data_IF_284543691703
#
_entry.id   IF_284543691703
#
_cell.length_a   1.000
_cell.length_b   1.000
_cell.length_c   1.000
_cell.angle_alpha   90.00
_cell.angle_beta   90.00
_cell.angle_gamma   90.00
#
_symmetry.space_group_name_H-M   'P 1'
#
loop_
_entity.id
_entity.type
_entity.pdbx_description
1 polymer ?
#
# COMPACT_ATOMS: atom_id res chain seq x y z
N UNK A 1 -0.85 26.16 -0.08
CA UNK A 1 0.47 26.32 -1.98
C UNK A 1 0.79 24.59 -2.04
N UNK A 2 0.31 24.19 -2.68
CA UNK A 2 0.93 22.81 -3.82
C UNK A 2 2.53 23.06 -4.08
N UNK A 3 3.40 22.73 -3.85
CA UNK A 3 4.86 23.26 -4.39
C UNK A 3 5.05 22.38 -5.20
N UNK A 4 4.66 21.27 -5.03
CA UNK A 4 4.59 20.44 -6.42
C UNK A 4 3.76 19.57 -7.37
N UNK A 5 4.06 19.20 -8.29
CA UNK A 5 2.90 18.51 -8.98
C UNK A 5 2.29 17.12 -8.91
N UNK A 6 1.18 16.69 -8.55
CA UNK A 6 1.18 15.31 -8.05
C UNK A 6 1.57 14.71 -8.86
N UNK A 7 1.33 14.84 -10.28
CA UNK A 7 1.49 13.72 -11.74
C UNK A 7 3.11 13.80 -11.86
N UNK A 8 3.79 14.43 -11.22
CA UNK A 8 5.40 14.18 -11.04
C UNK A 8 5.97 13.20 -9.25
N UNK A 9 4.92 13.81 -8.36
CA UNK A 9 5.39 12.86 -7.49
C UNK A 9 4.83 11.59 -6.77
N UNK A 10 4.03 11.50 -7.35
CA UNK A 10 3.57 10.23 -7.82
C UNK A 10 4.30 8.78 -8.14
N UNK A 11 4.74 8.63 -9.58
CA UNK A 11 5.78 8.11 -10.11
C UNK A 11 6.65 8.24 -9.61
N UNK A 12 7.11 8.98 -8.94
CA UNK A 12 8.38 9.41 -8.35
C UNK A 12 8.74 8.67 -6.62
N UNK A 13 7.68 8.55 -6.44
CA UNK A 13 7.31 7.72 -5.27
C UNK A 13 7.53 6.16 -5.52
N UNK A 14 6.44 5.89 -6.77
CA UNK A 14 7.34 4.82 -7.34
C UNK A 14 7.92 4.47 -7.73
N UNK A 15 9.00 5.19 -8.48
CA UNK A 15 10.36 4.69 -8.44
C UNK A 15 11.35 4.96 -6.90
N UNK A 16 11.14 5.28 -6.55
CA UNK A 16 12.05 5.01 -4.59
C UNK A 16 11.58 3.68 -4.46
N UNK A 17 10.15 3.59 -4.26
CA UNK A 17 9.57 2.62 -3.62
C UNK A 17 10.08 1.38 -4.48
N UNK A 18 10.72 1.22 -5.84
CA UNK A 18 11.06 0.04 -6.56
C UNK A 18 12.46 0.22 -6.20
N UNK A 19 13.07 0.78 -5.34
CA UNK A 19 14.57 0.93 -4.93
C UNK A 19 14.58 0.71 -3.93
N UNK A 20 13.41 0.70 -2.99
CA UNK A 20 13.26 0.57 -1.49
C UNK A 20 13.16 -0.82 -1.29
N UNK A 21 12.20 -1.73 -2.07
CA UNK A 21 11.99 -2.66 -2.21
C UNK A 21 12.67 -3.81 -2.84
N UNK A 22 13.84 -3.27 -3.17
CA UNK A 22 14.82 -3.95 -4.16
C UNK A 22 14.29 -4.59 -5.25
N UNK A 23 13.35 -4.02 -5.85
CA UNK A 23 13.14 -4.30 -7.11
C UNK A 23 13.06 -3.25 -8.40
N UNK A 24 14.18 -2.93 -8.32
CA UNK A 24 14.74 -1.41 -9.08
C UNK A 24 13.94 -1.72 -11.02
N UNK A 25 13.26 -0.27 -11.00
CA UNK A 25 13.12 0.07 -11.99
C UNK A 25 13.46 0.93 -12.45
N UNK A 26 13.86 1.34 -13.94
CA UNK A 26 15.04 2.08 -14.70
C UNK A 26 13.93 3.67 -14.52
N UNK A 27 14.68 4.61 -14.81
CA UNK A 27 14.04 6.31 -14.42
C UNK A 27 13.38 6.65 -16.07
N UNK A 28 14.23 6.24 -16.70
CA UNK A 28 13.57 5.39 -18.50
C UNK A 28 12.32 5.16 -18.84
N UNK A 29 12.47 3.88 -17.71
CA UNK A 29 10.99 3.40 -18.44
C UNK A 29 9.72 4.09 -17.99
N UNK A 30 9.88 4.76 -16.08
CA UNK A 30 9.16 5.75 -16.05
C UNK A 30 8.57 6.59 -16.90
N UNK A 31 9.16 7.26 -17.40
CA UNK A 31 8.91 9.07 -18.12
C UNK A 31 8.25 8.57 -19.25
N UNK A 32 8.68 7.41 -19.85
CA UNK A 32 7.92 6.63 -21.51
C UNK A 32 6.89 6.11 -20.68
N UNK A 33 6.16 5.46 -19.52
CA UNK A 33 4.68 5.46 -19.25
C UNK A 33 4.11 6.62 -18.85
N UNK A 34 4.91 7.89 -18.00
CA UNK A 34 4.33 8.74 -18.11
C UNK A 34 3.82 9.66 -19.09
N UNK A 35 4.64 9.65 -20.34
CA UNK A 35 4.02 10.19 -21.50
C UNK A 35 3.00 9.17 -21.94
N UNK A 36 3.06 8.01 -21.90
CA UNK A 36 1.47 7.42 -22.30
C UNK A 36 0.60 7.47 -21.87
N UNK A 37 0.51 7.94 -20.71
CA UNK A 37 -0.57 7.85 -19.33
C UNK A 37 -1.46 9.40 -19.79
N UNK A 38 -0.51 10.20 -19.60
CA UNK A 38 -0.77 11.77 -20.01
C UNK A 38 -0.43 12.42 -21.36
N UNK A 39 -1.10 11.94 -21.99
CA UNK A 39 -1.00 12.42 -23.31
C UNK A 39 -1.09 13.86 -23.63
N UNK A 40 -1.28 14.90 -22.45
CA UNK A 40 -1.09 16.18 -22.66
C UNK A 40 0.39 17.04 -22.98
N UNK A 41 0.61 17.30 -23.36
CA UNK A 41 1.82 18.20 -24.06
C UNK A 41 2.44 19.37 -22.92
N UNK A 42 1.08 19.68 -22.22
CA UNK A 42 1.64 20.59 -21.31
C UNK A 42 2.94 19.83 -20.03
N UNK A 43 3.12 18.57 -20.15
CA UNK A 43 3.55 17.86 -18.66
C UNK A 43 4.62 16.70 -19.27
N UNK A 44 5.66 17.37 -19.82
CA UNK A 44 6.47 16.35 -20.78
C UNK A 44 7.70 16.69 -19.41
N UNK A 45 7.46 15.51 -18.34
CA UNK A 45 8.49 15.02 -17.52
C UNK A 45 10.07 14.57 -18.79
N UNK A 46 11.02 14.97 -18.03
CA UNK A 46 12.14 14.42 -18.52
C UNK A 46 12.89 13.58 -17.32
N UNK A 47 13.89 12.91 -17.04
CA UNK A 47 14.26 12.34 -16.17
C UNK A 47 15.41 13.00 -15.25
N UNK A 48 15.89 13.93 -15.59
CA UNK A 48 16.55 15.06 -14.49
C UNK A 48 15.15 15.79 -13.33
N UNK A 49 13.65 15.93 -14.06
CA UNK A 49 13.03 16.47 -13.13
C UNK A 49 12.45 15.22 -12.04
N UNK A 50 12.57 13.68 -12.12
CA UNK A 50 12.27 12.74 -11.65
C UNK A 50 13.23 12.38 -10.20
N UNK A 51 14.48 12.86 -11.00
CA UNK A 51 15.46 12.76 -9.90
C UNK A 51 16.15 13.84 -9.05
N UNK A 52 15.42 15.07 -9.50
CA UNK A 52 15.18 16.17 -8.43
C UNK A 52 14.35 16.12 -7.56
N UNK A 53 12.67 15.49 -7.93
CA UNK A 53 12.09 15.02 -6.87
C UNK A 53 12.49 14.04 -6.25
N UNK A 54 13.18 13.29 -6.53
CA UNK A 54 13.50 11.97 -6.17
C UNK A 54 14.32 12.31 -4.46
N UNK A 55 15.51 13.45 -4.39
CA UNK A 55 16.02 13.68 -3.49
C UNK A 55 15.39 15.03 -2.62
N UNK A 56 14.10 15.35 -3.18
CA UNK A 56 13.09 16.04 -2.57
C UNK A 56 12.26 15.05 -1.57
N UNK A 57 11.68 14.24 -2.25
CA UNK A 57 11.28 13.05 -1.88
C UNK A 57 11.52 12.78 -0.21
N UNK A 58 12.90 11.92 -0.99
CA UNK A 58 14.17 11.68 0.42
C UNK A 58 13.99 12.67 1.33
N UNK A 59 14.46 13.75 1.70
CA UNK A 59 14.78 14.87 2.21
C UNK A 59 12.95 14.85 3.50
N UNK A 60 11.97 14.76 2.64
CA UNK A 60 10.97 15.13 3.05
C UNK A 60 10.58 14.14 4.28
N UNK A 61 10.72 12.84 4.04
CA UNK A 61 10.52 11.21 4.68
C UNK A 61 11.68 11.16 5.85
N UNK A 62 12.59 12.13 5.57
CA UNK A 62 13.82 12.40 6.64
C UNK A 62 14.48 10.70 6.51
N UNK A 63 14.85 10.20 5.09
CA UNK A 63 15.50 8.86 4.73
C UNK A 63 14.59 7.76 5.72
N UNK A 64 13.23 7.99 6.01
CA UNK A 64 12.71 6.84 6.59
C UNK A 64 12.19 6.09 5.47
N UNK A 65 12.60 5.25 4.61
CA UNK A 65 12.10 4.26 3.73
C UNK A 65 11.46 2.59 3.68
N UNK A 66 12.00 2.25 4.92
CA UNK A 66 11.36 0.72 5.07
C UNK A 66 9.61 0.98 5.97
N UNK A 67 8.93 0.51 5.27
CA UNK A 67 7.29 0.30 5.79
C UNK A 67 6.78 -1.06 5.79
N UNK A 68 6.10 -0.97 7.18
CA UNK A 68 5.80 -2.62 7.54
C UNK A 68 4.22 -2.25 7.16
N UNK A 69 4.11 -3.61 5.99
CA UNK A 69 2.72 -3.73 5.36
C UNK A 69 1.70 -4.59 6.42
N UNK A 70 0.44 -4.47 6.42
CA UNK A 70 -0.31 -5.49 7.03
C UNK A 70 -0.70 -6.86 6.17
N UNK A 71 -0.33 -7.10 4.73
CA UNK A 71 0.05 -7.95 4.50
C UNK A 71 1.02 -9.05 4.77
N UNK A 72 1.99 -8.94 5.17
CA UNK A 72 3.17 -9.77 6.07
C UNK A 72 2.15 -10.65 7.26
N UNK A 73 1.45 -10.12 7.96
CA UNK A 73 0.92 -10.94 8.96
C UNK A 73 -0.33 -11.58 8.81
N UNK A 74 -0.97 -11.25 7.31
CA UNK A 74 -2.76 -11.20 7.18
C UNK A 74 -2.50 -12.45 6.85
N UNK A 75 -1.69 -13.55 5.84
CA UNK A 75 -1.91 -15.10 5.80
C UNK A 75 -1.55 -15.91 6.59
N UNK A 76 -0.92 -15.31 8.02
CA UNK A 76 -0.47 -16.35 8.96
C UNK A 76 -1.64 -16.10 9.80
N UNK A 77 -2.51 -14.97 10.18
CA UNK A 77 -3.16 -14.91 10.55
C UNK A 77 -4.66 -15.29 10.36
N UNK A 78 -4.61 -15.40 9.17
CA UNK A 78 -6.08 -16.13 8.28
C UNK A 78 -5.95 -17.57 8.66
N UNK A 79 -4.90 -18.43 8.50
CA UNK A 79 -4.41 -19.46 8.88
C UNK A 79 -4.69 -19.93 10.38
N UNK A 80 -4.53 -18.82 11.32
CA UNK A 80 -4.66 -19.29 12.58
C UNK A 80 -5.70 -19.27 12.99
N UNK A 81 -6.92 -18.41 12.18
CA UNK A 81 -8.36 -18.09 12.65
C UNK A 81 -8.92 -19.19 11.74
N UNK A 82 -8.88 -20.08 11.33
CA UNK A 82 -9.34 -20.95 10.58
C UNK A 82 -9.86 -20.67 9.66
N UNK A 83 -9.47 -19.41 8.58
CA UNK A 83 -10.19 -18.50 7.83
C UNK A 83 -9.40 -18.48 6.29
N UNK A 84 -8.39 -19.58 6.10
CA UNK A 84 -7.56 -19.58 4.86
C UNK A 84 -8.09 -19.92 3.94
N UNK A 85 -9.57 -19.72 3.53
CA UNK A 85 -10.29 -20.46 2.22
C UNK A 85 -10.06 -18.89 1.32
N UNK A 86 -9.93 -19.33 -0.19
CA UNK A 86 -9.91 -18.58 -0.66
C UNK A 86 -10.28 -17.40 -1.16
N UNK A 87 -11.73 -17.83 -0.87
CA UNK A 87 -12.44 -16.16 -0.62
C UNK A 87 -12.54 -14.98 0.42
N UNK A 88 -12.36 -15.58 1.41
CA UNK A 88 -12.10 -15.15 2.75
C UNK A 88 -10.23 -14.61 2.53
N UNK A 89 -9.69 -15.01 2.08
CA UNK A 89 -7.96 -14.62 1.82
C UNK A 89 -8.23 -13.29 0.66
N UNK A 90 -8.95 -13.17 -0.18
CA UNK A 90 -9.43 -12.61 -1.33
C UNK A 90 -10.44 -11.00 -0.69
N UNK A 91 -11.42 -11.45 -0.29
CA UNK A 91 -12.27 -10.56 1.00
C UNK A 91 -11.20 -9.77 1.97
N UNK A 92 -10.47 -9.88 2.16
CA UNK A 92 -9.79 -9.60 3.26
C UNK A 92 -8.64 -9.15 2.93
N UNK A 93 -8.21 -9.48 1.28
CA UNK A 93 -6.99 -8.65 1.40
C UNK A 93 -7.38 -7.07 0.37
N UNK A 94 -8.65 -7.73 -0.18
CA UNK A 94 -9.23 -6.48 -0.45
C UNK A 94 -9.93 -4.90 0.58
N UNK A 95 -9.99 -5.56 1.45
CA UNK A 95 -10.45 -4.51 2.73
C UNK A 95 -9.08 -4.09 3.05
N UNK A 96 -7.67 -4.22 3.59
CA UNK A 96 -6.51 -3.92 3.46
C UNK A 96 -6.04 -2.95 2.09
N UNK A 97 -6.24 -3.35 1.17
CA UNK A 97 -5.88 -2.84 0.24
C UNK A 97 -6.92 -1.35 0.02
N UNK A 98 -8.03 -1.66 0.46
CA UNK A 98 -9.08 0.01 1.15
C UNK A 98 -8.21 0.68 1.92
N UNK A 99 -7.90 -0.04 2.86
CA UNK A 99 -7.54 0.77 4.08
C UNK A 99 -6.46 2.01 3.64
N UNK A 100 -5.47 1.81 2.51
CA UNK A 100 -4.13 2.59 1.77
C UNK A 100 -4.97 3.40 1.44
N UNK A 101 -6.12 3.83 0.87
CA UNK A 101 -7.42 5.24 0.63
C UNK A 101 -7.44 6.27 2.17
N UNK A 102 -7.08 5.65 3.31
CA UNK A 102 -7.41 6.35 4.05
C UNK A 102 -5.49 6.47 5.37
N UNK A 103 -6.21 7.20 6.14
CA UNK A 103 -4.92 7.71 6.35
C UNK A 103 -4.47 6.75 8.01
N UNK A 104 -5.35 5.50 7.75
CA UNK A 104 -5.60 4.26 9.06
C UNK A 104 -3.42 3.59 8.91
N UNK A 105 -2.81 3.42 8.20
CA UNK A 105 -1.67 3.26 7.84
C UNK A 105 -0.53 3.85 8.61
N UNK A 106 -0.98 5.08 9.10
CA UNK A 106 -0.27 5.94 9.29
C UNK A 106 -0.48 6.34 10.93
N UNK A 107 -1.69 6.21 11.00
CA UNK A 107 -2.36 6.47 12.57
C UNK A 107 -2.43 4.93 13.40
N UNK A 108 -2.19 3.29 12.89
CA UNK A 108 -2.27 2.67 13.92
C UNK A 108 -1.08 1.57 13.40
N UNK A 109 -0.80 0.50 14.03
CA UNK A 109 0.06 -0.51 13.78
C UNK A 109 -0.34 -1.65 12.51
N UNK A 110 0.62 -1.92 11.59
CA UNK A 110 -0.04 -2.77 10.59
C UNK A 110 -0.87 -4.05 11.25
N UNK A 111 -0.28 -4.75 11.94
CA UNK A 111 -0.78 -6.12 12.35
C UNK A 111 -2.30 -5.92 13.56
N UNK A 112 -2.87 -4.32 13.81
CA UNK A 112 -3.83 -4.24 14.31
C UNK A 112 -4.62 -3.85 12.81
N UNK A 113 -4.57 -3.30 11.95
CA UNK A 113 -5.03 -2.88 10.99
C UNK A 113 -5.62 -4.26 10.15
N UNK A 114 -4.51 -5.34 9.79
CA UNK A 114 -4.87 -6.90 9.54
C UNK A 114 -5.84 -7.41 10.34
N UNK A 115 -5.98 -7.52 11.52
CA UNK A 115 -6.98 -7.60 12.57
C UNK A 115 -8.05 -7.27 12.60
N UNK A 116 -8.06 -5.96 12.13
CA UNK A 116 -9.59 -5.37 12.18
C UNK A 116 -10.26 -5.32 11.06
N UNK A 117 -9.37 -5.98 9.76
CA UNK A 117 -9.94 -6.21 8.30
C UNK A 117 -10.30 -7.89 8.45
N UNK A 118 -9.61 -8.72 8.80
CA UNK A 118 -10.07 -10.13 9.71
C UNK A 118 -11.48 -10.31 10.59
N UNK A 119 -11.76 -9.20 11.46
CA UNK A 119 -12.88 -8.87 12.17
C UNK A 119 -13.91 -8.48 11.03
N UNK A 120 -13.83 -7.96 10.07
CA UNK A 120 -14.85 -7.04 9.53
C UNK A 120 -15.63 -8.63 8.45
N UNK A 121 -13.90 -8.48 8.07
CA UNK A 121 -13.85 -10.58 6.90
C UNK A 121 -15.07 -11.40 7.83
N UNK A 122 -14.75 -11.60 9.15
CA UNK A 122 -15.64 -12.57 9.70
C UNK A 122 -17.00 -12.70 10.28
N UNK A 123 -17.20 -11.29 10.52
CA UNK A 123 -18.32 -10.91 10.92
C UNK A 123 -19.26 -10.65 9.52
N UNK A 124 -19.37 -10.19 8.28
CA UNK A 124 -19.38 -10.51 7.02
C UNK A 124 -20.04 -11.71 7.01
N UNK A 125 -19.57 -13.00 7.21
CA UNK A 125 -19.20 -14.11 6.74
C UNK A 125 -20.38 -15.07 7.83
N UNK A 126 -20.58 -14.41 9.07
CA UNK A 126 -20.99 -14.67 10.07
C UNK A 126 -20.08 -16.16 10.55
N UNK A 127 -18.61 -15.93 11.21
CA UNK A 127 -17.74 -16.57 11.46
C UNK A 127 -17.55 -16.13 12.69
N UNK A 128 -17.99 -17.12 14.06
CA UNK A 128 -17.28 -17.22 15.11
C UNK A 128 -15.72 -17.15 15.24
N UNK A 129 -15.19 -16.11 16.07
CA UNK A 129 -13.92 -15.92 15.98
C UNK A 129 -13.24 -15.22 17.31
N UNK A 130 -14.48 -15.20 18.23
CA UNK A 130 -14.35 -14.62 19.67
C UNK A 130 -13.24 -15.47 20.73
N UNK A 131 -13.40 -16.52 20.44
CA UNK A 131 -12.08 -17.37 21.23
C UNK A 131 -10.71 -17.08 20.66
N UNK A 132 -10.84 -16.98 19.51
CA UNK A 132 -9.11 -16.92 18.63
C UNK A 132 -8.83 -15.09 19.11
N UNK A 133 -9.69 -14.14 18.73
CA UNK A 133 -9.19 -12.46 19.78
C UNK A 133 -9.34 -12.94 20.76
N UNK A 134 -9.72 -13.83 21.90
CA UNK A 134 -9.40 -13.76 23.07
C UNK A 134 -7.93 -14.24 23.28
N UNK A 135 -7.93 -15.93 22.75
CA UNK A 135 -6.45 -16.20 22.78
C UNK A 135 -4.93 -15.20 22.52
N UNK A 136 -5.13 -14.17 21.40
CA UNK A 136 -4.33 -13.48 21.15
C UNK A 136 -3.90 -12.46 22.14
N UNK A 137 -4.81 -11.46 22.94
CA UNK A 137 -4.86 -10.94 23.72
C UNK A 137 -4.65 -9.67 23.30
N UNK A 138 -5.30 -9.28 22.35
CA UNK A 138 -5.57 -7.96 21.35
C UNK A 138 -6.78 -7.58 22.20
N UNK A 139 -6.55 -5.71 22.04
CA UNK A 139 -7.37 -5.08 22.46
C UNK A 139 -8.52 -4.83 21.12
N UNK A 140 -9.34 -5.61 22.02
CA UNK A 140 -10.81 -5.48 21.12
C UNK A 140 -11.38 -4.04 21.08
N UNK A 141 -11.24 -3.09 21.72
CA UNK A 141 -11.67 -1.99 21.53
C UNK A 141 -11.03 -0.68 20.35
N UNK A 142 -8.99 -1.48 20.45
CA UNK A 142 -9.06 -1.15 19.12
C UNK A 142 -9.18 -1.58 18.06
N UNK A 143 -9.44 -2.64 17.87
CA UNK A 143 -9.67 -3.20 17.10
C UNK A 143 -11.11 -2.99 16.22
N UNK A 144 -12.28 -2.53 17.22
CA UNK A 144 -13.68 -2.66 16.83
C UNK A 144 -13.38 -0.78 16.18
N UNK A 145 -12.66 -0.11 16.74
CA UNK A 145 -12.37 1.21 16.36
C UNK A 145 -12.27 1.62 15.11
N UNK A 146 -10.83 0.55 14.80
CA UNK A 146 -10.29 0.55 13.15
C UNK A 146 -11.63 0.22 12.46
N UNK A 147 -11.99 -1.14 12.62
CA UNK A 147 -13.52 -1.57 12.04
C UNK A 147 -14.01 -0.50 11.61
N UNK A 148 -14.42 0.17 12.60
CA UNK A 148 -15.97 1.19 11.99
C UNK A 148 -15.15 2.21 11.32
N UNK A 149 -14.01 2.69 11.11
CA UNK A 149 -12.96 3.62 10.44
C UNK A 149 -13.36 3.18 8.84
N UNK A 150 -13.02 2.08 8.89
CA UNK A 150 -12.78 1.11 7.78
C UNK A 150 -14.43 0.79 7.04
N UNK A 151 -15.30 1.00 7.73
CA UNK A 151 -16.83 0.69 7.50
C UNK A 151 -17.27 1.92 7.42
N UNK A 152 -16.73 3.26 8.15
CA UNK A 152 -16.91 4.74 7.63
C UNK A 152 -17.03 4.86 6.40
N UNK A 153 -15.48 4.48 5.95
CA UNK A 153 -15.05 4.93 4.43
C UNK A 153 -15.50 4.51 3.48
N UNK A 154 -16.27 3.26 3.63
CA UNK A 154 -17.30 2.43 2.33
C UNK A 154 -18.56 3.48 2.46
N UNK A 155 -19.18 3.33 3.89
CA UNK A 155 -20.51 4.16 3.60
C UNK A 155 -20.57 5.48 2.99
N UNK A 156 -19.55 6.20 3.26
CA UNK A 156 -18.96 7.57 2.59
C UNK A 156 -18.66 7.74 0.73
N UNK A 157 -17.48 6.88 0.66
CA UNK A 157 -17.60 6.81 -0.76
C UNK A 157 -18.46 5.77 -1.58
N UNK A 158 -19.07 5.06 -1.37
CA UNK A 158 -20.21 4.67 -1.74
C UNK A 158 -20.71 5.43 -2.61
N UNK A 159 -20.66 7.01 -2.70
CA UNK A 159 -21.45 8.23 -3.29
C UNK A 159 -20.86 8.82 -4.54
N UNK A 160 -19.11 8.45 -4.66
CA UNK A 160 -18.49 9.19 -4.94
C UNK A 160 -17.69 8.92 -6.13
N UNK A 161 -18.28 9.26 -7.18
CA UNK A 161 -17.72 8.61 -8.96
C UNK A 161 -16.99 9.01 -8.96
N UNK A 162 -16.02 8.37 -9.95
CA UNK A 162 -14.27 8.46 -10.07
C UNK A 162 -14.18 9.79 -10.29
N UNK A 163 -14.71 10.87 -11.02
CA UNK A 163 -14.83 11.85 -11.56
C UNK A 163 -14.54 13.12 -10.28
N UNK A 164 -14.97 12.70 -9.10
CA UNK A 164 -15.14 13.60 -8.08
C UNK A 164 -14.08 13.14 -7.01
N UNK A 165 -13.31 11.93 -7.59
CA UNK A 165 -12.16 11.46 -6.24
C UNK A 165 -10.89 12.35 -6.91
N UNK A 166 -11.03 12.30 -8.58
CA UNK A 166 -9.38 13.16 -9.11
C UNK A 166 -10.46 14.93 -8.71
N UNK A 167 -11.33 15.25 -8.53
CA UNK A 167 -11.44 16.28 -8.30
C UNK A 167 -11.12 16.85 -6.51
N UNK A 168 -10.91 15.61 -5.79
CA UNK A 168 -11.31 15.57 -4.32
C UNK A 168 -9.70 15.65 -3.96
N UNK A 169 -8.90 14.73 -4.85
CA UNK A 169 -7.38 14.89 -4.88
C UNK A 169 -7.06 16.21 -4.77
N UNK A 170 -7.48 16.88 -5.80
CA UNK A 170 -6.94 18.46 -5.94
C UNK A 170 -7.04 19.24 -4.71
N UNK A 171 -8.44 18.90 -3.96
CA UNK A 171 -9.08 19.84 -2.89
C UNK A 171 -8.30 18.94 -1.38
N UNK A 172 -7.74 17.73 -1.10
CA UNK A 172 -7.13 17.31 0.11
C UNK A 172 -5.87 17.28 -0.07
N UNK A 173 -5.04 18.27 -0.98
CA UNK A 173 -3.94 18.63 -0.56
C UNK A 173 -3.46 19.34 0.05
N UNK A 174 -4.18 19.53 1.81
CA UNK A 174 -4.24 19.99 2.48
C UNK A 174 -4.01 19.28 3.76
N UNK A 175 -3.89 18.04 3.69
CA UNK A 175 -3.11 17.13 4.58
C UNK A 175 -1.74 16.79 5.03
N UNK A 176 -1.16 16.30 6.08
CA UNK A 176 0.28 16.87 6.17
C UNK A 176 1.24 15.56 4.52
N UNK A 177 2.43 16.57 4.57
CA UNK A 177 2.82 16.07 2.86
C UNK A 177 3.89 14.70 3.27
N UNK A 178 3.84 14.61 4.41
CA UNK A 178 4.34 13.16 4.65
C UNK A 178 3.41 12.08 4.42
N UNK A 179 2.12 12.18 4.95
CA UNK A 179 1.21 11.44 4.94
C UNK A 179 0.12 10.43 3.29
N UNK A 180 0.46 11.78 2.89
CA UNK A 180 0.25 11.51 1.27
C UNK A 180 1.29 10.43 0.33
N UNK A 181 2.47 11.03 0.36
CA UNK A 181 3.47 10.64 0.33
C UNK A 181 3.59 9.60 0.58
N UNK A 182 3.59 8.57 1.82
CA UNK A 182 3.22 7.29 2.18
C UNK A 182 2.15 6.40 1.67
N UNK A 183 0.89 7.07 1.34
CA UNK A 183 -0.27 6.25 0.85
C UNK A 183 0.23 6.14 -0.97
N UNK A 184 0.61 6.89 -1.49
CA UNK A 184 0.65 6.84 -2.78
C UNK A 184 2.10 5.89 -3.37
N UNK A 185 2.79 5.90 -2.18
CA UNK A 185 4.02 4.91 -1.97
C UNK A 185 3.53 3.68 -1.63
N UNK A 186 2.71 3.24 -0.92
CA UNK A 186 2.42 2.15 -0.74
C UNK A 186 0.83 1.88 -2.01
N UNK A 187 -0.04 2.47 -1.92
CA UNK A 187 -1.33 2.21 -3.48
C UNK A 187 -0.19 1.81 -3.85
N UNK A 188 0.81 2.15 -5.18
CA UNK A 188 1.23 2.01 -6.22
C UNK A 188 2.34 0.68 -5.99
N UNK A 189 2.57 0.56 -4.46
CA UNK A 189 3.22 -0.84 -4.09
C UNK A 189 2.23 -2.40 -4.30
N UNK A 190 1.37 -1.94 -3.96
CA UNK A 190 -0.61 -2.80 -4.08
C UNK A 190 -0.39 -3.07 -5.56
N UNK A 191 -0.54 -1.86 -6.28
CA UNK A 191 -0.97 -2.02 -7.67
C UNK A 191 0.53 -2.84 -8.53
N UNK A 192 1.41 -2.59 -7.80
CA UNK A 192 2.96 -3.73 -8.10
C UNK A 192 2.44 -5.31 -8.28
N UNK A 193 1.92 -4.90 -6.98
CA UNK A 193 1.31 -6.48 -6.68
C UNK A 193 0.56 -7.19 -7.19
N UNK A 194 -0.86 -6.14 -7.45
CA UNK A 194 -1.68 -6.52 -7.98
C UNK A 194 -1.38 -6.75 -9.89
N UNK A 195 -0.89 -6.07 -10.42
CA UNK A 195 -0.39 -6.65 -11.65
C UNK A 195 0.93 -7.56 -11.77
N UNK A 196 1.82 -7.96 -10.52
CA UNK A 196 2.15 -9.02 -10.28
C UNK A 196 1.67 -10.46 -10.00
N UNK A 197 0.12 -9.91 -9.03
CA UNK A 197 -0.76 -10.74 -8.79
C UNK A 197 -1.23 -12.10 -9.53
N UNK A 198 -0.94 -11.77 -10.46
CA UNK A 198 -1.59 -12.95 -11.80
C UNK A 198 0.05 -14.13 -11.74
N UNK A 199 1.00 -13.90 -11.22
CA UNK A 199 2.31 -14.62 -11.08
C UNK A 199 3.14 -15.02 -9.87
N UNK A 200 2.73 -14.43 -8.71
CA UNK A 200 3.16 -14.69 -7.27
C UNK A 200 3.44 -16.07 -6.89
N UNK A 201 2.88 -17.06 -8.12
CA UNK A 201 3.60 -18.53 -7.46
C UNK A 201 4.85 -18.59 -8.08
N UNK A 202 5.36 -17.98 -9.01
CA UNK A 202 6.98 -17.94 -9.11
C UNK A 202 7.70 -16.85 -9.05
N UNK A 203 7.02 -15.43 -8.30
CA UNK A 203 7.99 -14.59 -8.06
C UNK A 203 8.28 -15.19 -6.48
N UNK A 204 7.67 -16.07 -5.63
CA UNK A 204 8.22 -16.21 -4.50
C UNK A 204 9.56 -17.38 -4.78
N UNK A 205 9.30 -18.43 -5.80
CA UNK A 205 10.66 -19.36 -5.55
C UNK A 205 11.74 -18.33 -6.93
N UNK A 206 11.31 -16.83 -7.01
CA UNK A 206 12.32 -16.52 -7.93
C UNK A 206 12.98 -15.26 -6.57
N UNK A 207 12.25 -14.57 -5.82
CA UNK A 207 12.83 -14.08 -4.49
C UNK A 207 13.73 -14.68 -3.55
N UNK A 208 12.89 -16.61 -3.03
CA UNK A 208 13.92 -17.03 -2.59
C UNK A 208 15.22 -17.41 -3.19
N UNK A 209 15.46 -17.77 -4.47
CA UNK A 209 16.41 -17.67 -5.44
C UNK A 209 17.69 -16.69 -4.99
N UNK A 210 17.09 -15.35 -5.43
CA UNK A 210 18.23 -14.03 -5.10
C UNK A 210 18.44 -14.46 -3.68
N UNK A 211 17.51 -14.27 -2.82
CA UNK A 211 18.40 -14.82 -1.61
C UNK A 211 19.13 -15.60 -1.40
N UNK A 212 18.96 -16.56 -1.88
CA UNK A 212 20.21 -18.00 -1.30
C UNK A 212 21.31 -17.62 -2.52
N UNK A 213 21.62 -16.65 -3.60
CA UNK A 213 22.42 -16.38 -4.30
C UNK A 213 22.96 -15.20 -3.12
N UNK A 214 22.59 -14.45 -2.76
CA UNK A 214 23.16 -12.83 -1.81
C UNK A 214 23.40 -13.73 -0.21
N UNK A 215 23.19 -14.75 -0.19
CA UNK A 215 24.11 -15.63 1.21
C UNK A 215 25.33 -16.10 0.87
N UNK A 216 25.60 -16.29 -0.62
CA UNK A 216 26.99 -16.86 -1.12
C UNK A 216 27.89 -15.58 -1.36
N UNK A 217 27.84 -14.94 -1.43
CA UNK A 217 28.60 -13.34 -1.58
C UNK A 217 29.01 -12.75 -0.31
N UNK A 218 28.58 -13.21 1.07
CA UNK A 218 28.91 -12.41 2.03
C UNK A 218 29.41 -13.36 2.97
N UNK A 219 30.03 -14.73 2.40
CA UNK A 219 31.24 -15.59 3.16
C UNK A 219 33.10 -15.67 2.12
N UNK A 220 33.34 -14.18 1.95
CA UNK A 220 34.79 -14.07 1.92
C UNK A 220 34.97 -12.85 2.39
#
# INVERSE_FOLDING_TARGET
>A
MTEYDPRLVAPTCLYLASKAEESTVQARLLVFYLKKIYSDEKHRYEIKDILEMEMKILEALNYYLVVFHPYRALSQLLQDAGMNDMSMTQLTWGLVNDTYKTDLILVHPPHLIALACIYIASVLREKDTTAWFEELRVDMNAVKNISMEILDFYENNRMVPEERIIAALDKVSGQSEKEQMVLVFVELEIQLCSLLGAKWGQLDELCQKKTREKKLDFNL
#
